data_IF_444954198478
#
_entry.id   IF_444954198478
#
_cell.length_a   1.000
_cell.length_b   1.000
_cell.length_c   1.000
_cell.angle_alpha   90.00
_cell.angle_beta   90.00
_cell.angle_gamma   90.00
#
_symmetry.space_group_name_H-M   'P 1'
#
loop_
_entity.id
_entity.type
_entity.pdbx_description
1 polymer ?
#
# COMPACT_ATOMS: atom_id res chain seq x y z
N UNK A 1 35.96 -22.18 -2.42
CA UNK A 1 36.53 -23.39 -3.54
C UNK A 1 36.34 -23.06 -4.91
N UNK A 2 37.11 -22.36 -5.89
CA UNK A 2 36.21 -22.46 -7.41
C UNK A 2 36.32 -23.69 -8.11
N UNK A 3 34.99 -24.03 -8.54
CA UNK A 3 35.21 -25.19 -9.51
C UNK A 3 35.39 -24.90 -10.98
N UNK A 4 35.92 -25.06 -11.73
CA UNK A 4 36.18 -24.43 -13.46
C UNK A 4 35.86 -26.15 -13.70
N UNK A 5 35.10 -26.19 -15.34
CA UNK A 5 34.91 -27.37 -15.94
C UNK A 5 35.17 -26.63 -17.11
N UNK A 6 36.02 -27.69 -17.76
CA UNK A 6 36.48 -27.57 -19.33
C UNK A 6 35.66 -28.26 -20.15
N UNK A 7 34.90 -27.77 -21.18
CA UNK A 7 34.36 -28.78 -22.38
C UNK A 7 34.80 -28.02 -23.74
N UNK A 8 34.88 -29.54 -24.41
CA UNK A 8 35.74 -29.62 -25.65
C UNK A 8 35.08 -28.36 -26.79
N UNK A 9 34.68 -27.33 -25.89
CA UNK A 9 34.47 -26.25 -27.53
C UNK A 9 34.94 -24.84 -27.65
N UNK A 10 35.93 -24.70 -26.09
CA UNK A 10 36.25 -22.91 -25.95
C UNK A 10 35.11 -22.18 -25.93
N UNK A 11 34.26 -22.16 -25.40
CA UNK A 11 33.21 -21.38 -25.13
C UNK A 11 32.74 -21.42 -24.30
N UNK A 12 33.21 -20.40 -23.11
CA UNK A 12 32.79 -20.19 -21.73
C UNK A 12 31.63 -19.17 -21.62
N UNK A 13 30.51 -19.85 -21.24
CA UNK A 13 28.91 -19.40 -21.26
C UNK A 13 29.00 -19.39 -19.39
N UNK A 14 28.64 -18.72 -18.69
CA UNK A 14 28.49 -18.31 -17.55
C UNK A 14 27.01 -18.54 -17.43
N UNK A 15 26.40 -19.49 -17.18
CA UNK A 15 24.89 -19.39 -16.31
C UNK A 15 25.22 -18.51 -14.75
N UNK A 16 25.00 -17.43 -14.95
CA UNK A 16 24.79 -16.53 -13.69
C UNK A 16 23.49 -15.80 -13.49
N UNK A 17 23.02 -17.17 -12.20
CA UNK A 17 22.39 -17.21 -11.63
C UNK A 17 22.41 -16.16 -10.58
N UNK A 18 21.14 -14.71 -10.36
CA UNK A 18 21.89 -13.38 -9.72
C UNK A 18 22.14 -13.82 -8.72
N UNK A 19 23.18 -12.69 -7.93
CA UNK A 19 23.60 -13.16 -6.52
C UNK A 19 22.20 -13.05 -5.54
N UNK A 20 21.54 -12.18 -5.94
CA UNK A 20 19.70 -12.51 -5.15
C UNK A 20 19.17 -13.52 -5.22
N UNK A 21 19.43 -14.39 -6.31
CA UNK A 21 18.33 -15.55 -6.53
C UNK A 21 18.73 -16.86 -6.10
N UNK A 22 20.26 -16.79 -5.44
CA UNK A 22 20.89 -17.63 -4.45
C UNK A 22 21.09 -17.18 -3.32
N UNK A 23 20.89 -16.16 -2.89
CA UNK A 23 20.31 -15.53 -1.26
C UNK A 23 19.26 -15.25 -1.07
N UNK A 24 18.15 -15.73 -2.06
CA UNK A 24 16.63 -16.03 -1.57
C UNK A 24 16.34 -17.41 -1.17
N UNK A 25 17.31 -18.10 -2.44
CA UNK A 25 17.22 -19.59 -2.50
C UNK A 25 18.12 -20.24 -1.10
N UNK A 26 18.97 -19.96 -0.41
CA UNK A 26 19.70 -20.39 0.68
C UNK A 26 19.08 -20.32 2.19
N UNK A 27 17.95 -18.85 2.27
CA UNK A 27 17.52 -18.62 3.49
C UNK A 27 15.89 -18.90 3.78
N UNK A 28 15.31 -19.54 2.37
CA UNK A 28 13.92 -20.17 2.82
C UNK A 28 14.19 -21.35 3.21
N UNK A 29 15.48 -22.09 2.54
CA UNK A 29 15.89 -23.61 2.59
C UNK A 29 15.88 -23.74 4.54
N UNK A 30 16.82 -22.44 4.81
CA UNK A 30 16.87 -22.60 6.80
C UNK A 30 16.21 -22.29 7.53
N UNK A 31 14.81 -22.19 6.96
CA UNK A 31 13.26 -22.15 7.94
C UNK A 31 12.74 -22.88 7.80
N UNK A 32 12.77 -23.79 6.55
CA UNK A 32 11.75 -24.94 6.70
C UNK A 32 12.37 -25.93 7.62
N UNK A 33 13.29 -26.02 8.59
CA UNK A 33 13.62 -26.65 8.88
C UNK A 33 14.02 -26.36 10.47
N UNK A 34 12.89 -25.93 10.85
CA UNK A 34 13.06 -24.87 12.20
C UNK A 34 11.02 -24.95 12.40
N UNK A 35 10.05 -25.29 11.66
CA UNK A 35 9.24 -25.14 12.13
C UNK A 35 8.01 -26.82 12.17
N UNK A 36 9.08 -27.83 13.04
CA UNK A 36 8.34 -28.42 13.81
C UNK A 36 8.77 -29.03 14.92
N UNK A 37 8.76 -28.01 16.08
CA UNK A 37 8.56 -28.82 17.51
C UNK A 37 7.65 -28.20 18.16
N UNK A 38 6.57 -28.77 18.48
CA UNK A 38 5.55 -28.27 19.35
C UNK A 38 5.86 -27.56 20.69
N UNK A 39 4.52 -26.90 21.43
CA UNK A 39 4.05 -26.47 22.12
C UNK A 39 4.75 -26.75 23.64
N UNK A 40 4.98 -25.29 24.54
CA UNK A 40 4.33 -25.80 25.56
C UNK A 40 4.78 -25.18 27.09
N UNK A 41 3.76 -24.19 27.75
CA UNK A 41 4.10 -22.90 28.88
C UNK A 41 4.83 -22.05 28.70
N UNK A 42 4.32 -20.95 29.89
CA UNK A 42 3.51 -21.01 31.01
C UNK A 42 3.07 -19.32 30.84
N UNK A 43 2.22 -18.96 31.61
CA UNK A 43 1.24 -17.50 32.03
C UNK A 43 1.93 -17.51 33.21
N UNK A 44 1.93 -15.54 33.11
CA UNK A 44 2.28 -14.94 34.01
C UNK A 44 1.93 -13.77 33.41
N UNK A 45 1.50 -12.49 34.03
CA UNK A 45 0.57 -11.09 33.63
C UNK A 45 1.99 -10.07 33.99
N UNK A 46 2.23 -9.83 33.32
CA UNK A 46 3.29 -8.35 33.23
C UNK A 46 2.22 -7.38 32.85
N UNK A 47 1.99 -6.67 33.58
CA UNK A 47 1.59 -5.41 33.57
C UNK A 47 2.30 -4.32 32.52
N UNK A 48 2.07 -4.35 31.06
CA UNK A 48 2.05 -3.46 30.39
C UNK A 48 1.11 -2.26 30.66
N UNK A 49 2.24 -1.18 30.50
CA UNK A 49 1.62 0.44 30.65
C UNK A 49 0.82 0.28 28.87
N UNK A 50 -0.62 1.09 29.40
CA UNK A 50 -1.21 1.40 27.51
C UNK A 50 -0.66 1.88 27.17
N UNK A 51 -0.47 1.66 26.03
CA UNK A 51 0.48 2.74 24.70
C UNK A 51 -1.00 3.17 24.05
N UNK A 52 -0.97 4.88 24.06
CA UNK A 52 -1.74 5.46 24.01
C UNK A 52 -1.95 5.40 22.41
N UNK A 53 -1.15 4.59 21.01
CA UNK A 53 -0.89 4.87 20.08
C UNK A 53 -1.48 3.71 19.14
N UNK A 54 -2.90 2.59 19.95
CA UNK A 54 -3.99 1.96 19.37
C UNK A 54 -5.34 2.63 18.93
N UNK A 55 -5.32 2.99 18.05
CA UNK A 55 -6.68 3.59 17.19
C UNK A 55 -6.00 3.49 15.85
N UNK A 56 -6.58 3.12 15.24
CA UNK A 56 -6.42 3.23 13.62
C UNK A 56 -7.70 3.52 12.90
N UNK A 57 -9.33 4.20 13.29
CA UNK A 57 -10.26 4.52 12.69
C UNK A 57 -10.33 6.46 12.48
N UNK A 58 -10.31 6.18 10.96
CA UNK A 58 -10.55 7.89 10.78
C UNK A 58 -11.68 8.13 10.73
N UNK A 59 -11.77 9.50 11.41
CA UNK A 59 -13.06 9.94 11.85
C UNK A 59 -12.84 11.54 12.15
N UNK A 60 -13.51 11.68 11.30
CA UNK A 60 -13.72 13.46 10.74
C UNK A 60 -14.79 13.99 12.04
N UNK A 61 -14.26 15.13 13.16
CA UNK A 61 -15.32 15.76 13.95
C UNK A 61 -14.63 17.24 13.27
N UNK A 62 -15.62 18.17 12.35
CA UNK A 62 -15.80 19.31 12.09
C UNK A 62 -16.26 20.28 13.31
N UNK A 63 -15.88 20.45 14.27
CA UNK A 63 -16.07 21.07 15.34
C UNK A 63 -15.86 22.56 14.97
N UNK A 64 -17.49 23.54 14.51
CA UNK A 64 -17.33 24.59 15.00
C UNK A 64 -17.58 24.83 16.66
N UNK A 65 -16.98 26.36 17.06
CA UNK A 65 -17.01 26.72 18.61
C UNK A 65 -18.65 26.33 19.26
N UNK A 66 -19.93 26.23 18.10
CA UNK A 66 -20.77 26.29 18.68
C UNK A 66 -21.56 24.81 19.32
N UNK A 67 -20.85 24.26 18.93
CA UNK A 67 -21.10 22.62 19.50
C UNK A 67 -20.36 21.66 20.43
N UNK A 68 -19.96 22.48 21.42
CA UNK A 68 -19.12 22.42 22.66
C UNK A 68 -20.43 22.19 23.43
N UNK A 69 -20.94 22.93 23.86
CA UNK A 69 -22.22 22.15 25.25
C UNK A 69 -23.00 21.02 25.18
N UNK A 70 -22.71 20.09 24.32
CA UNK A 70 -23.00 18.77 24.29
C UNK A 70 -21.77 17.60 24.01
N UNK A 71 -20.36 18.04 23.83
CA UNK A 71 -19.43 17.55 24.06
C UNK A 71 -18.74 16.55 25.67
N UNK A 72 -18.38 15.44 25.29
CA UNK A 72 -18.28 14.31 26.48
C UNK A 72 -16.90 13.80 26.11
N UNK A 73 -15.81 13.81 26.95
CA UNK A 73 -14.73 13.06 26.59
C UNK A 73 -14.64 12.18 28.11
N UNK A 74 -14.36 10.82 27.43
CA UNK A 74 -14.61 9.49 28.10
C UNK A 74 -13.12 9.23 29.08
N UNK A 75 -13.41 9.57 30.23
CA UNK A 75 -12.49 8.98 31.54
C UNK A 75 -12.52 7.70 31.96
N UNK A 76 -11.33 6.87 31.31
CA UNK A 76 -11.50 5.41 31.89
C UNK A 76 -10.20 4.91 31.93
N UNK A 77 -9.50 3.28 32.21
CA UNK A 77 -8.39 3.31 32.40
C UNK A 77 -8.10 2.34 30.94
N UNK A 78 -9.44 1.44 30.79
CA UNK A 78 -8.94 0.55 29.72
C UNK A 78 -10.39 1.12 28.57
N UNK A 79 -11.08 0.20 28.91
CA UNK A 79 -12.67 0.58 28.09
C UNK A 79 -13.80 0.75 29.12
N UNK A 80 -15.06 0.87 28.50
CA UNK A 80 -16.26 1.02 29.28
C UNK A 80 -17.07 0.20 27.61
N UNK A 81 -17.99 -0.67 28.59
CA UNK A 81 -18.84 -1.15 27.44
C UNK A 81 -20.01 0.29 27.60
N UNK A 82 -20.08 0.78 25.91
CA UNK A 82 -21.90 1.44 25.77
C UNK A 82 -22.69 0.33 25.60
N UNK A 83 -24.16 0.62 26.29
CA UNK A 83 -25.00 -0.53 26.19
C UNK A 83 -26.19 0.21 25.32
N UNK A 84 -26.81 -0.89 25.07
CA UNK A 84 -28.29 -0.46 24.00
C UNK A 84 -29.44 0.02 25.22
N UNK A 85 -29.40 0.00 26.32
CA UNK A 85 -30.13 0.52 27.56
C UNK A 85 -29.66 0.81 28.63
N UNK A 86 -29.82 1.86 29.52
CA UNK A 86 -29.43 2.11 30.60
C UNK A 86 -29.39 1.34 31.67
N UNK A 87 -28.71 0.17 31.86
CA UNK A 87 -29.01 -1.18 32.48
C UNK A 87 -27.34 -1.69 32.24
N UNK A 88 -26.78 -2.47 33.16
CA UNK A 88 -25.70 -2.68 33.28
C UNK A 88 -25.56 -4.71 32.59
N UNK A 89 -27.29 -4.82 32.60
CA UNK A 89 -27.25 -6.32 32.16
C UNK A 89 -27.77 -6.24 30.24
N UNK A 90 -27.79 -4.92 29.93
CA UNK A 90 -28.35 -4.96 28.29
C UNK A 90 -27.49 -5.20 27.47
N UNK A 91 -27.64 -5.33 26.04
CA UNK A 91 -26.70 -6.10 25.15
C UNK A 91 -25.56 -4.63 24.73
N UNK A 92 -24.43 -5.27 24.62
CA UNK A 92 -23.05 -4.26 24.81
C UNK A 92 -22.99 -3.78 23.19
N UNK A 93 -23.50 -3.11 22.63
CA UNK A 93 -22.90 -1.95 20.85
C UNK A 93 -22.24 -1.69 21.28
N UNK A 94 -21.15 -1.30 21.32
CA UNK A 94 -19.55 -0.39 21.51
C UNK A 94 -18.78 -0.90 22.53
N UNK A 95 -17.54 -0.20 21.90
CA UNK A 95 -16.49 -0.11 23.48
C UNK A 95 -16.44 1.14 23.51
N UNK A 96 -15.78 1.95 24.41
CA UNK A 96 -15.46 3.48 24.34
C UNK A 96 -14.03 3.26 25.25
N UNK A 97 -12.86 3.89 24.45
CA UNK A 97 -11.77 3.75 25.29
C UNK A 97 -11.23 4.83 26.15
N UNK A 98 -10.06 5.34 27.07
CA UNK A 98 -9.84 6.60 27.49
C UNK A 98 -9.74 7.68 26.16
N UNK A 99 -9.91 8.90 27.05
CA UNK A 99 -9.57 9.59 25.85
C UNK A 99 -10.63 9.98 24.47
N UNK A 100 -12.19 9.36 24.16
CA UNK A 100 -12.57 9.50 23.60
C UNK A 100 -13.69 10.61 23.44
N UNK A 101 -14.12 11.06 22.09
CA UNK A 101 -15.09 12.37 21.89
C UNK A 101 -16.55 11.44 21.77
N UNK A 102 -17.82 12.34 22.60
CA UNK A 102 -18.99 11.77 22.20
C UNK A 102 -19.48 12.38 22.20
N UNK A 103 -21.05 12.64 21.91
CA UNK A 103 -21.82 13.95 21.99
C UNK A 103 -22.84 13.10 22.63
N UNK A 104 -23.17 13.76 23.82
CA UNK A 104 -24.61 13.35 24.21
C UNK A 104 -25.59 13.98 24.36
N UNK A 105 -26.66 12.92 23.84
CA UNK A 105 -28.12 13.24 23.08
C UNK A 105 -28.71 12.87 24.10
N UNK A 106 -29.24 12.52 25.40
CA UNK A 106 -29.73 12.43 26.21
C UNK A 106 -29.10 11.91 27.51
N UNK A 107 -29.65 12.52 28.87
CA UNK A 107 -29.33 12.18 30.08
C UNK A 107 -30.88 11.51 30.49
N UNK A 108 -30.76 10.64 31.42
CA UNK A 108 -31.40 9.48 31.45
C UNK A 108 -31.46 8.94 33.13
N UNK A 109 -32.17 8.70 34.02
CA UNK A 109 -31.91 7.96 35.06
C UNK A 109 -32.03 6.50 34.86
N UNK A 110 -31.13 5.48 35.01
CA UNK A 110 -31.02 4.08 35.06
C UNK A 110 -30.13 3.39 35.83
N UNK A 111 -29.96 2.51 36.12
CA UNK A 111 -29.23 1.08 37.05
C UNK A 111 -27.90 2.00 37.51
N UNK A 112 -28.40 2.37 38.59
CA UNK A 112 -26.84 3.03 39.49
C UNK A 112 -26.90 4.27 39.26
N UNK A 113 -27.66 5.29 38.74
CA UNK A 113 -27.30 6.49 38.85
C UNK A 113 -27.78 7.23 37.43
N UNK A 114 -27.35 8.15 37.03
CA UNK A 114 -27.64 9.16 35.67
C UNK A 114 -26.76 8.12 34.55
N UNK A 115 -27.33 7.75 33.40
CA UNK A 115 -26.34 7.44 32.45
C UNK A 115 -26.73 8.84 30.90
N UNK A 116 -26.10 8.60 29.97
CA UNK A 116 -25.95 9.16 28.92
C UNK A 116 -26.39 8.42 28.02
N UNK A 117 -27.09 8.85 27.22
CA UNK A 117 -27.24 8.40 25.36
C UNK A 117 -26.57 8.85 25.00
N UNK A 118 -25.55 8.46 23.98
CA UNK A 118 -24.17 9.17 23.42
C UNK A 118 -23.93 8.90 22.33
N UNK A 119 -23.68 9.83 21.39
CA UNK A 119 -23.31 9.64 19.70
C UNK A 119 -21.56 9.29 19.48
N UNK A 120 -21.15 8.33 19.70
CA UNK A 120 -19.18 8.23 19.17
C UNK A 120 -19.12 7.47 18.01
N UNK A 121 -18.38 7.93 17.05
CA UNK A 121 -18.15 7.56 15.64
C UNK A 121 -19.41 6.70 14.81
N UNK A 122 -19.68 5.50 14.77
CA UNK A 122 -20.99 4.56 14.39
C UNK A 122 -21.90 4.52 15.53
N UNK A 123 -21.14 4.36 17.17
CA UNK A 123 -21.84 4.18 18.14
C UNK A 123 -22.67 4.86 18.76
N UNK A 124 -24.28 4.50 18.95
CA UNK A 124 -25.09 4.88 19.63
C UNK A 124 -25.83 4.00 20.64
N UNK A 125 -25.47 4.77 22.32
CA UNK A 125 -26.31 3.78 23.18
C UNK A 125 -25.85 4.83 24.82
N UNK A 126 -26.42 3.88 25.35
CA UNK A 126 -25.90 4.27 26.80
C UNK A 126 -24.77 4.12 27.98
N UNK A 127 -24.63 4.83 28.74
CA UNK A 127 -23.30 4.61 29.30
C UNK A 127 -23.54 5.77 30.68
N UNK A 128 -22.84 4.72 31.62
CA UNK A 128 -22.72 5.61 32.97
C UNK A 128 -22.14 7.12 33.03
N UNK A 129 -22.92 8.32 33.45
CA UNK A 129 -22.18 9.81 33.25
C UNK A 129 -20.98 9.52 33.80
N UNK A 130 -20.41 9.19 35.16
CA UNK A 130 -19.13 9.22 35.63
C UNK A 130 -18.64 8.72 34.70
N UNK A 131 -18.77 8.15 33.66
CA UNK A 131 -17.26 8.16 32.60
C UNK A 131 -16.80 9.04 32.03
N UNK A 132 -17.45 10.27 32.21
CA UNK A 132 -17.26 11.11 31.35
C UNK A 132 -16.99 13.04 31.92
N UNK A 133 -16.02 13.21 31.09
CA UNK A 133 -15.87 14.93 31.17
C UNK A 133 -16.90 15.65 30.63
N UNK A 134 -17.36 16.79 31.38
CA UNK A 134 -18.42 17.31 29.98
C UNK A 134 -18.25 18.92 30.34
N UNK A 135 -18.42 19.32 29.57
CA UNK A 135 -18.84 21.13 29.46
C UNK A 135 -17.10 21.92 29.01
N UNK A 136 -16.66 22.47 30.25
CA UNK A 136 -15.23 23.42 29.88
C UNK A 136 -14.68 22.35 30.12
N UNK A 137 -14.48 21.62 31.06
CA UNK A 137 -13.40 20.69 31.02
C UNK A 137 -13.13 19.53 30.12
N UNK A 138 -14.20 19.28 29.30
CA UNK A 138 -14.21 18.47 28.33
C UNK A 138 -13.64 19.03 26.69
N UNK A 139 -13.97 20.50 27.32
CA UNK A 139 -13.44 21.46 25.69
C UNK A 139 -11.79 21.82 25.90
N UNK A 140 -11.04 21.53 27.00
CA UNK A 140 -9.99 21.95 27.26
C UNK A 140 -9.16 20.43 27.01
N UNK A 141 -9.89 19.17 27.72
CA UNK A 141 -8.83 18.44 27.31
C UNK A 141 -9.17 17.73 26.00
N UNK A 142 -10.37 18.12 25.20
CA UNK A 142 -10.56 17.92 23.97
C UNK A 142 -9.43 18.87 23.26
N UNK A 143 -9.16 20.10 23.37
CA UNK A 143 -7.90 20.55 22.60
C UNK A 143 -6.88 20.10 22.55
N UNK A 144 -6.66 19.00 23.77
CA UNK A 144 -5.01 18.53 24.51
C UNK A 144 -5.16 17.51 23.68
N UNK A 145 -6.20 16.65 23.50
CA UNK A 145 -6.28 15.39 22.87
C UNK A 145 -6.55 15.31 21.48
N UNK A 146 -7.16 16.03 20.58
CA UNK A 146 -7.36 16.28 19.25
C UNK A 146 -6.27 16.05 18.26
N UNK A 147 -6.48 15.52 17.38
CA UNK A 147 -5.57 15.32 16.27
C UNK A 147 -5.81 16.05 14.71
N UNK A 148 -4.62 17.36 15.09
CA UNK A 148 -5.14 18.35 13.95
C UNK A 148 -4.41 17.71 12.66
N UNK A 149 -4.84 17.84 11.71
CA UNK A 149 -4.93 17.21 10.39
C UNK A 149 -5.58 18.62 9.48
N UNK A 150 -4.25 18.42 7.95
CA UNK A 150 -4.81 19.58 7.10
C UNK A 150 -4.66 18.37 5.74
N UNK A 151 -5.41 18.69 5.08
CA UNK A 151 -5.77 17.99 3.67
C UNK A 151 -5.31 19.48 2.85
N UNK A 152 -4.42 18.73 2.17
CA UNK A 152 -3.77 19.95 1.04
C UNK A 152 -4.53 19.62 -0.27
N UNK A 153 -4.92 21.13 -0.59
CA UNK A 153 -5.93 21.09 -1.81
C UNK A 153 -5.64 21.56 -3.03
N UNK A 154 -4.17 22.23 -3.25
CA UNK A 154 -3.15 22.46 -4.15
C UNK A 154 -2.47 21.13 -4.87
N UNK A 155 -1.80 21.04 -5.98
CA UNK A 155 -1.08 20.12 -6.61
C UNK A 155 0.21 19.85 -6.07
N UNK A 156 0.39 20.94 -5.79
CA UNK A 156 2.19 21.56 -5.70
C UNK A 156 2.37 22.52 -4.41
N UNK A 157 2.14 22.58 -3.64
CA UNK A 157 2.21 23.39 -2.53
C UNK A 157 3.92 23.06 -1.69
N UNK A 158 4.42 24.57 -1.58
CA UNK A 158 5.58 24.68 -1.15
C UNK A 158 5.79 23.93 0.37
N UNK A 159 6.65 23.11 1.30
CA UNK A 159 6.19 23.28 2.14
C UNK A 159 7.95 23.92 2.62
N UNK A 160 8.04 24.69 3.09
CA UNK A 160 8.92 25.39 3.92
C UNK A 160 9.72 25.77 5.30
N UNK A 161 10.71 25.98 5.00
CA UNK A 161 11.98 25.84 6.41
C UNK A 161 11.03 27.26 7.81
N UNK A 162 10.49 28.10 7.29
CA UNK A 162 9.73 29.15 8.09
C UNK A 162 8.93 29.97 7.74
N UNK A 163 7.70 30.00 8.78
CA UNK A 163 6.04 30.47 8.32
C UNK A 163 6.48 31.70 7.14
N UNK A 164 6.89 31.89 6.27
CA UNK A 164 7.04 32.95 5.38
C UNK A 164 7.89 32.72 3.94
N UNK A 165 7.04 33.56 2.66
CA UNK A 165 7.19 33.26 1.75
C UNK A 165 8.23 33.15 1.00
N UNK A 166 9.78 33.44 1.68
CA UNK A 166 11.18 33.94 1.25
C UNK A 166 11.84 32.45 1.58
N UNK A 167 11.73 31.22 2.66
CA UNK A 167 12.21 30.90 3.39
C UNK A 167 12.58 29.34 2.47
N UNK A 168 13.42 28.28 2.62
CA UNK A 168 13.65 27.63 1.78
C UNK A 168 12.35 27.15 1.65
N UNK A 169 12.70 26.15 0.50
CA UNK A 169 11.49 24.96 0.08
C UNK A 169 12.27 23.84 0.48
N UNK A 170 11.64 22.87 1.56
CA UNK A 170 12.04 21.52 1.88
C UNK A 170 11.53 20.50 1.03
N UNK A 171 10.59 20.52 0.39
CA UNK A 171 9.84 19.85 -0.73
C UNK A 171 8.68 20.08 -0.99
N UNK A 172 7.73 20.18 -2.12
CA UNK A 172 6.58 20.05 -2.84
C UNK A 172 5.47 18.99 -1.75
N UNK A 173 4.37 19.28 -1.51
CA UNK A 173 3.38 18.18 -0.97
C UNK A 173 1.98 18.46 -2.19
N UNK A 174 1.51 17.11 -2.49
CA UNK A 174 0.46 17.61 -3.36
C UNK A 174 -1.36 17.44 -2.87
N UNK A 175 -2.00 17.47 -3.77
CA UNK A 175 -3.19 18.03 -3.67
C UNK A 175 -4.12 16.57 -2.82
N UNK A 176 -4.83 16.70 -2.16
CA UNK A 176 -5.51 15.43 -1.42
C UNK A 176 -4.52 14.92 -0.16
N UNK A 177 -3.00 15.10 -0.03
CA UNK A 177 -2.31 14.65 0.50
C UNK A 177 -2.75 15.40 2.14
N UNK A 178 -2.52 14.28 2.88
CA UNK A 178 -3.20 14.50 4.83
C UNK A 178 -1.95 14.98 5.85
N UNK A 179 -1.63 15.69 6.31
CA UNK A 179 -0.65 15.79 7.34
C UNK A 179 -0.90 16.25 9.02
N UNK A 180 0.06 15.48 9.86
CA UNK A 180 -0.59 16.32 11.40
C UNK A 180 -0.34 17.70 11.18
N UNK A 181 -0.75 18.40 11.90
CA UNK A 181 -0.29 19.66 12.62
C UNK A 181 0.03 19.81 13.61
N UNK A 182 1.33 20.45 13.58
CA UNK A 182 2.51 20.41 15.04
C UNK A 182 2.01 22.31 15.74
N UNK A 183 1.69 23.16 14.80
CA UNK A 183 1.66 24.48 14.85
C UNK A 183 0.49 25.16 13.96
N UNK A 184 0.35 25.84 14.80
CA UNK A 184 -0.64 27.18 13.64
C UNK A 184 0.21 28.70 13.83
N UNK A 185 1.06 29.19 12.91
CA UNK A 185 1.48 30.11 12.68
C UNK A 185 1.18 31.18 12.10
N UNK A 186 0.12 32.34 12.08
CA UNK A 186 -0.30 33.33 11.24
C UNK A 186 -0.65 32.65 9.96
N UNK A 187 -0.24 33.00 8.78
CA UNK A 187 -0.69 32.39 7.78
C UNK A 187 -0.83 30.67 6.81
N UNK A 188 0.58 30.41 8.24
CA UNK A 188 0.79 28.90 7.55
C UNK A 188 0.53 28.13 8.99
N UNK A 189 0.29 27.21 8.37
CA UNK A 189 0.42 25.62 9.60
C UNK A 189 1.81 24.89 9.60
N UNK A 190 2.25 24.64 11.18
CA UNK A 190 3.32 24.26 10.64
C UNK A 190 3.05 22.54 10.69
N UNK A 191 3.83 21.45 10.04
CA UNK A 191 3.19 20.13 9.66
C UNK A 191 4.48 19.19 9.35
N UNK A 192 3.88 18.32 10.40
CA UNK A 192 4.87 17.23 10.03
C UNK A 192 4.26 16.33 8.69
N UNK A 193 5.07 15.96 7.91
CA UNK A 193 4.88 15.32 6.99
C UNK A 193 5.65 13.75 6.73
N UNK A 194 6.38 13.69 7.74
CA UNK A 194 7.30 12.02 8.21
C UNK A 194 7.89 12.47 8.96
N UNK A 195 8.35 11.54 9.87
CA UNK A 195 8.46 11.34 11.22
C UNK A 195 10.37 12.22 11.36
N UNK A 196 10.63 12.63 9.87
CA UNK A 196 11.90 13.18 9.99
C UNK A 196 11.88 14.75 9.19
N UNK A 197 10.91 14.87 8.80
CA UNK A 197 10.40 16.14 7.81
C UNK A 197 9.40 16.68 8.80
N UNK A 198 9.19 17.87 9.36
CA UNK A 198 8.57 19.14 9.86
C UNK A 198 8.88 20.45 8.67
N UNK A 199 7.83 21.50 8.60
CA UNK A 199 7.93 22.24 7.81
C UNK A 199 6.47 23.38 7.65
N UNK A 200 6.39 24.61 7.37
CA UNK A 200 5.23 25.32 6.88
C UNK A 200 4.49 25.35 5.78
N UNK A 201 3.47 25.58 5.77
CA UNK A 201 2.37 24.83 4.22
C UNK A 201 1.31 26.60 4.52
N UNK A 202 0.89 27.23 3.69
CA UNK A 202 0.16 28.33 4.16
C UNK A 202 -1.33 27.80 4.01
N UNK A 203 -2.16 28.21 4.47
CA UNK A 203 -3.27 28.01 5.30
C UNK A 203 -4.23 28.20 3.85
N UNK A 204 -4.32 29.20 3.05
CA UNK A 204 -5.10 29.51 1.70
C UNK A 204 -5.36 27.84 0.73
N UNK A 205 -4.47 27.49 0.92
CA UNK A 205 -4.38 25.84 0.26
C UNK A 205 -4.81 24.73 1.07
N UNK A 206 -5.45 24.91 2.17
CA UNK A 206 -5.47 23.89 3.52
C UNK A 206 -6.85 23.75 3.99
N UNK A 207 -7.39 22.28 4.36
CA UNK A 207 -9.05 22.36 4.90
C UNK A 207 -8.08 21.76 5.85
N UNK A 208 -8.72 22.08 7.16
CA UNK A 208 -8.06 21.52 8.81
C UNK A 208 -9.10 20.70 9.05
N UNK A 209 -9.06 19.58 9.69
CA UNK A 209 -9.70 19.03 10.70
C UNK A 209 -9.17 18.32 11.95
N UNK A 210 -9.73 18.25 12.97
CA UNK A 210 -9.93 17.95 14.42
C UNK A 210 -10.24 16.30 13.82
N UNK A 211 -9.42 15.60 14.44
CA UNK A 211 -10.25 13.88 14.81
C UNK A 211 -9.88 13.79 16.12
N UNK A 212 -10.49 12.96 16.73
CA UNK A 212 -10.65 12.28 18.00
C UNK A 212 -10.87 11.09 18.21
N UNK A 213 -10.18 10.11 18.54
CA UNK A 213 -10.60 8.38 19.45
C UNK A 213 -11.74 8.97 19.47
N UNK A 214 -13.08 7.93 19.05
CA UNK A 214 -14.46 7.37 19.22
C UNK A 214 -14.19 5.92 19.47
N UNK A 215 -15.47 5.41 20.40
CA UNK A 215 -16.13 4.49 20.33
C UNK A 215 -15.93 3.43 19.27
N UNK A 216 -15.66 2.57 19.52
CA UNK A 216 -15.70 1.48 18.54
C UNK A 216 -16.88 0.25 18.94
N UNK A 217 -17.48 -0.04 17.45
CA UNK A 217 -18.84 -0.53 17.71
C UNK A 217 -18.34 -2.14 17.61
N UNK A 218 -18.94 -3.53 18.12
CA UNK A 218 -18.81 -4.59 17.71
C UNK A 218 -18.46 -4.80 16.38
N UNK A 219 -19.15 -4.03 15.52
CA UNK A 219 -19.18 -4.55 14.33
C UNK A 219 -17.97 -3.94 13.91
N UNK A 220 -17.40 -3.02 13.57
CA UNK A 220 -16.22 -2.21 13.72
C UNK A 220 -14.93 -3.50 14.12
N UNK A 221 -14.96 -3.68 15.64
CA UNK A 221 -13.98 -4.17 15.60
C UNK A 221 -13.98 -5.73 14.79
N UNK A 222 -15.41 -6.41 14.74
CA UNK A 222 -15.26 -8.09 14.21
C UNK A 222 -14.21 -7.44 12.52
N UNK A 223 -15.18 -6.30 11.87
CA UNK A 223 -15.22 -6.00 10.42
C UNK A 223 -12.98 -6.15 10.75
N UNK A 224 -12.51 -5.31 11.54
CA UNK A 224 -11.10 -4.85 11.34
C UNK A 224 -10.42 -6.24 11.97
N UNK A 225 -10.90 -7.24 12.27
CA UNK A 225 -10.64 -8.52 12.77
C UNK A 225 -10.28 -9.74 11.40
N UNK A 226 -11.41 -9.16 10.87
CA UNK A 226 -11.66 -10.43 9.69
C UNK A 226 -10.83 -9.52 8.89
N UNK A 227 -10.35 -8.40 8.29
CA UNK A 227 -9.43 -7.35 7.59
C UNK A 227 -8.22 -7.93 8.18
N UNK A 228 -8.01 -7.72 8.98
CA UNK A 228 -6.56 -8.38 9.37
C UNK A 228 -5.83 -9.95 8.82
N UNK A 229 -7.17 -10.75 9.37
CA UNK A 229 -7.84 -12.14 8.63
C UNK A 229 -7.21 -12.44 7.69
N UNK A 230 -8.21 -11.91 7.03
CA UNK A 230 -8.00 -11.51 5.40
C UNK A 230 -6.31 -11.03 4.69
N UNK A 231 -5.95 -10.17 5.47
CA UNK A 231 -4.33 -9.78 4.84
C UNK A 231 -3.35 -10.71 5.29
N UNK A 232 -3.38 -10.99 6.40
CA UNK A 232 -2.96 -12.65 6.99
C UNK A 232 -2.98 -13.89 6.06
N UNK A 233 -3.94 -14.32 5.77
CA UNK A 233 -4.54 -15.01 4.32
C UNK A 233 -3.82 -14.87 3.11
N UNK A 234 -3.71 -13.63 3.07
CA UNK A 234 -3.30 -13.01 1.80
C UNK A 234 -1.75 -13.11 1.09
N UNK A 235 -1.24 -12.40 1.98
CA UNK A 235 -0.03 -12.73 2.47
C UNK A 235 0.44 -14.16 2.54
N UNK A 236 -0.38 -14.75 3.68
CA UNK A 236 0.57 -16.63 3.31
C UNK A 236 0.07 -17.52 2.31
N UNK A 237 -1.06 -17.30 1.65
CA UNK A 237 -1.51 -17.67 0.13
C UNK A 237 0.04 -17.01 -0.86
N UNK A 238 0.25 -15.29 -1.02
CA UNK A 238 1.54 -15.26 -1.92
C UNK A 238 2.66 -15.81 -1.72
N UNK A 239 2.75 -16.31 -0.16
CA UNK A 239 4.27 -16.77 0.47
C UNK A 239 4.13 -18.29 -0.53
N UNK A 240 3.20 -18.95 -0.29
CA UNK A 240 2.77 -20.17 -0.51
C UNK A 240 2.85 -20.47 -2.16
N UNK A 241 2.72 -19.64 -2.84
CA UNK A 241 2.64 -19.12 -4.73
C UNK A 241 4.48 -19.35 -4.39
N UNK A 242 4.77 -18.38 -4.28
CA UNK A 242 6.11 -17.92 -4.23
C UNK A 242 7.13 -19.21 -3.78
N UNK A 243 6.51 -20.12 -2.92
CA UNK A 243 7.64 -21.41 -2.87
C UNK A 243 7.43 -22.56 -3.56
N UNK A 244 5.97 -22.43 -3.97
CA UNK A 244 5.29 -22.96 -5.13
C UNK A 244 6.23 -22.94 -6.65
N UNK A 245 6.49 -21.56 -7.03
CA UNK A 245 6.87 -21.12 -7.89
C UNK A 245 8.89 -21.16 -7.91
N UNK A 246 8.80 -21.24 -6.87
CA UNK A 246 10.76 -21.58 -6.82
C UNK A 246 10.69 -23.11 -7.18
N UNK A 247 9.92 -23.75 -6.69
CA UNK A 247 10.24 -25.65 -6.66
C UNK A 247 9.98 -25.66 -7.93
N UNK A 248 8.98 -25.43 -8.78
CA UNK A 248 8.78 -25.59 -10.50
C UNK A 248 9.89 -24.86 -10.77
N UNK A 249 10.38 -23.84 -10.64
CA UNK A 249 11.80 -23.71 -11.61
C UNK A 249 13.00 -24.47 -11.68
N UNK A 250 12.97 -24.79 -10.04
CA UNK A 250 14.14 -26.11 -9.95
C UNK A 250 13.90 -26.62 -10.62
N UNK A 251 13.06 -27.29 -10.42
CA UNK A 251 12.41 -28.76 -11.21
C UNK A 251 12.36 -28.94 -12.51
N UNK A 252 12.64 -27.69 -13.06
CA UNK A 252 12.68 -27.38 -15.31
C UNK A 252 14.49 -27.25 -15.15
N UNK A 253 15.13 -26.74 -13.82
CA UNK A 253 16.43 -27.36 -14.48
C UNK A 253 17.07 -28.56 -14.21
N UNK A 254 16.60 -29.43 -13.25
CA UNK A 254 16.48 -31.06 -13.27
C UNK A 254 16.21 -32.02 -14.33
N UNK A 255 15.02 -31.10 -15.19
CA UNK A 255 14.68 -32.27 -16.41
C UNK A 255 15.53 -31.79 -17.54
N UNK A 256 15.94 -30.60 -17.64
CA UNK A 256 17.24 -30.50 -18.30
C UNK A 256 18.27 -30.63 -18.53
N UNK A 257 19.23 -31.05 -16.73
CA UNK A 257 20.29 -31.85 -16.67
C UNK A 257 19.89 -33.24 -16.99
N UNK A 258 18.96 -33.99 -16.81
CA UNK A 258 18.49 -35.64 -16.93
C UNK A 258 18.20 -35.95 -18.35
N UNK A 259 18.38 -35.14 -19.11
CA UNK A 259 17.99 -35.40 -21.17
C UNK A 259 18.88 -34.67 -22.09
N UNK A 260 20.19 -34.70 -21.87
CA UNK A 260 20.96 -34.50 -22.99
C UNK A 260 21.58 -34.48 -24.47
N UNK A 261 19.70 -34.83 -24.94
CA UNK A 261 19.77 -35.21 -26.48
C UNK A 261 18.19 -34.50 -26.73
N UNK A 262 18.36 -33.86 -27.42
CA UNK A 262 18.02 -33.38 -29.30
C UNK A 262 18.30 -32.20 -29.67
N UNK A 263 19.16 -31.77 -29.86
CA UNK A 263 19.22 -30.59 -30.99
C UNK A 263 18.75 -31.65 -32.33
N UNK A 264 17.73 -30.78 -32.88
CA UNK A 264 17.86 -30.80 -34.45
C UNK A 264 17.40 -29.21 -34.84
N UNK A 265 18.81 -29.38 -35.15
CA UNK A 265 19.39 -28.14 -36.38
C UNK A 265 19.34 -28.86 -37.81
N UNK A 266 18.88 -28.67 -38.40
CA UNK A 266 18.70 -29.29 -40.48
C UNK A 266 17.99 -28.14 -40.86
N UNK A 267 18.45 -27.26 -41.35
CA UNK A 267 17.73 -26.63 -42.65
C UNK A 267 18.79 -27.05 -43.72
N UNK A 268 17.79 -27.01 -45.01
CA UNK A 268 18.18 -27.18 -46.53
C UNK A 268 17.88 -28.22 -47.11
N UNK A 269 17.43 -28.15 -47.98
CA UNK A 269 17.04 -28.58 -49.83
C UNK A 269 16.44 -30.14 -49.84
N UNK A 270 15.74 -30.23 -49.96
CA UNK A 270 15.17 -30.79 -51.55
C UNK A 270 14.03 -31.00 -52.02
N UNK A 271 13.36 -30.32 -53.06
CA UNK A 271 11.94 -30.58 -53.73
C UNK A 271 12.07 -31.41 -54.60
N UNK A 272 10.81 -31.64 -55.46
CA UNK A 272 9.76 -32.94 -54.80
C UNK A 272 8.85 -33.74 -55.78
N UNK A 273 8.61 -34.78 -56.02
CA UNK A 273 8.16 -35.70 -56.43
C UNK A 273 6.24 -36.02 -56.32
N UNK A 274 5.80 -35.34 -57.93
CA UNK A 274 4.27 -35.03 -57.65
C UNK A 274 3.87 -36.18 -57.94
N UNK A 275 2.10 -36.25 -57.80
CA UNK A 275 1.35 -36.74 -58.52
C UNK A 275 -0.40 -36.32 -58.33
N UNK A 276 -0.81 -35.20 -59.05
CA UNK A 276 -1.52 -35.46 -59.68
C UNK A 276 -1.75 -34.77 -60.90
N UNK A 277 -2.76 -35.26 -61.84
CA UNK A 277 -2.63 -35.11 -63.19
C UNK A 277 -4.07 -33.69 -63.25
N UNK A 278 -3.88 -32.49 -64.19
CA UNK A 278 -3.94 -32.60 -65.89
C UNK A 278 -4.23 -31.36 -66.19
N UNK A 279 -3.67 -31.44 -67.77
CA UNK A 279 -3.41 -30.50 -68.59
C UNK A 279 -3.94 -28.80 -68.76
N UNK A 280 -3.16 -27.73 -69.16
CA UNK A 280 -3.18 -27.73 -70.34
C UNK A 280 -2.27 -26.56 -70.39
N UNK A 281 -1.40 -25.75 -71.30
CA UNK A 281 -0.42 -25.42 -72.12
C UNK A 281 -1.18 -23.95 -72.24
N UNK A 282 -0.22 -23.10 -72.13
CA UNK A 282 0.38 -22.36 -72.69
C UNK A 282 0.95 -20.82 -72.44
N UNK A 283 2.32 -20.64 -73.00
CA UNK A 283 3.19 -19.31 -73.41
C UNK A 283 3.56 -18.47 -71.97
N UNK A 284 4.74 -17.56 -72.22
CA UNK A 284 5.59 -16.40 -71.39
C UNK A 284 5.95 -15.96 -72.99
N UNK A 285 5.86 -14.12 -72.64
CA UNK A 285 6.54 -13.98 -71.80
C UNK A 285 6.34 -12.16 -71.61
N UNK A 286 7.39 -11.55 -70.66
CA UNK A 286 7.95 -10.09 -70.42
C UNK A 286 7.56 -8.64 -70.21
N UNK A 287 8.64 -9.05 -69.39
CA UNK A 287 8.43 -6.95 -69.08
C UNK A 287 7.92 -6.25 -68.18
N UNK A 288 7.71 -5.25 -68.07
CA UNK A 288 8.80 -4.47 -66.98
C UNK A 288 8.15 -3.23 -66.36
N UNK A 289 9.07 -2.80 -65.53
CA UNK A 289 8.98 -0.83 -65.09
C UNK A 289 7.77 -0.51 -64.67
N UNK A 290 8.19 -0.11 -63.23
CA UNK A 290 8.42 1.59 -63.28
C UNK A 290 7.00 2.28 -63.41
N UNK A 291 6.44 3.38 -62.08
CA UNK A 291 7.44 4.23 -61.62
C UNK A 291 6.27 4.82 -60.80
N UNK A 292 6.74 5.63 -59.48
CA UNK A 292 6.43 6.74 -58.26
C UNK A 292 5.15 7.24 -59.11
N UNK A 293 4.28 7.81 -57.87
CA UNK A 293 4.33 9.27 -56.91
C UNK A 293 3.39 9.42 -56.51
N UNK A 294 3.35 9.90 -54.63
CA UNK A 294 3.10 11.15 -54.80
C UNK A 294 1.46 11.92 -54.22
N UNK A 295 1.27 11.91 -52.91
CA UNK A 295 0.65 13.28 -51.87
C UNK A 295 0.08 14.49 -52.73
N UNK A 296 -0.43 15.32 -52.54
CA UNK A 296 -1.02 15.61 -50.90
C UNK A 296 -2.64 16.10 -50.55
N UNK A 297 -3.10 16.53 -49.50
CA UNK A 297 -3.57 17.33 -48.95
C UNK A 297 -5.13 17.56 -48.63
N UNK A 298 -5.51 18.13 -47.92
CA UNK A 298 -6.49 19.25 -47.09
C UNK A 298 -7.98 19.46 -46.98
N UNK A 299 -8.39 19.95 -45.84
CA UNK A 299 -9.62 20.42 -45.80
C UNK A 299 -10.89 20.15 -45.11
N UNK A 300 -11.49 20.70 -43.58
CA UNK A 300 -12.75 20.76 -43.54
C UNK A 300 -13.92 21.47 -43.96
N UNK A 301 -14.55 22.36 -43.83
CA UNK A 301 -15.54 21.97 -42.22
C UNK A 301 -17.13 21.84 -42.48
N UNK A 302 -17.72 21.92 -40.97
CA UNK A 302 -18.97 22.31 -40.64
C UNK A 302 -20.39 22.38 -40.96
N UNK A 303 -21.15 21.51 -39.59
CA UNK A 303 -22.32 22.26 -39.50
C UNK A 303 -23.08 21.39 -38.68
N UNK A 304 -23.58 22.29 -37.70
CA UNK A 304 -25.07 22.21 -36.43
C UNK A 304 -26.28 21.45 -36.87
N UNK A 305 -26.55 21.26 -35.97
CA UNK A 305 -28.05 21.51 -34.93
C UNK A 305 -29.11 20.48 -34.27
N UNK A 306 -29.11 21.20 -32.93
CA UNK A 306 -31.04 20.85 -32.03
C UNK A 306 -31.36 19.48 -31.98
N UNK A 307 -32.02 19.26 -31.37
CA UNK A 307 -32.71 19.31 -29.88
C UNK A 307 -33.52 18.33 -29.83
N UNK A 308 -34.09 17.99 -28.20
CA UNK A 308 -35.41 17.77 -27.38
C UNK A 308 -35.89 16.20 -27.97
N UNK A 309 -35.67 15.15 -26.92
CA UNK A 309 -36.84 15.31 -25.32
C UNK A 309 -37.96 14.25 -25.61
N UNK A 310 -38.03 13.09 -25.10
CA UNK A 310 -39.45 12.94 -24.66
C UNK A 310 -39.63 11.18 -24.35
N UNK A 311 -40.00 11.07 -23.46
CA UNK A 311 -40.77 9.76 -22.57
C UNK A 311 -40.88 8.71 -22.79
N UNK A 312 -40.71 7.54 -23.04
CA UNK A 312 -41.98 6.50 -22.20
C UNK A 312 -41.13 4.68 -22.07
N UNK A 313 -40.97 4.95 -20.91
CA UNK A 313 -41.65 3.20 -20.21
C UNK A 313 -41.94 1.90 -20.87
N UNK A 314 -41.55 0.87 -20.31
CA UNK A 314 -41.48 -0.35 -20.39
C UNK A 314 -41.21 -1.49 -20.89
N UNK A 315 -40.89 -1.95 -20.48
CA UNK A 315 -40.69 -3.57 -21.72
C UNK A 315 -39.64 -4.54 -21.26
N UNK A 316 -39.90 -5.85 -20.32
CA UNK A 316 -39.02 -6.36 -19.79
C UNK A 316 -38.18 -7.54 -20.50
N UNK A 317 -36.76 -7.72 -20.89
CA UNK A 317 -36.41 -9.40 -20.26
C UNK A 317 -35.22 -9.25 -21.33
N UNK A 318 -34.34 -10.31 -20.51
CA UNK A 318 -33.33 -11.00 -21.20
C UNK A 318 -31.67 -10.89 -20.84
N UNK A 319 -30.83 -11.03 -20.10
CA UNK A 319 -29.62 -11.34 -19.98
C UNK A 319 -28.93 -11.66 -21.28
N UNK A 320 -27.55 -11.17 -21.46
CA UNK A 320 -26.76 -10.75 -22.48
C UNK A 320 -25.12 -10.37 -21.91
N UNK A 321 -24.46 -11.41 -21.28
CA UNK A 321 -23.25 -11.55 -20.44
C UNK A 321 -22.23 -10.47 -22.02
N UNK A 322 -21.31 -9.18 -21.69
CA UNK A 322 -20.72 -9.01 -22.86
C UNK A 322 -19.08 -8.10 -21.85
N UNK A 323 -18.19 -8.87 -21.82
CA UNK A 323 -17.07 -8.27 -20.71
C UNK A 323 -16.31 -7.31 -21.74
N UNK A 324 -15.75 -6.47 -20.82
CA UNK A 324 -14.52 -5.54 -21.79
C UNK A 324 -13.45 -6.00 -22.17
N UNK A 325 -12.80 -5.26 -23.40
CA UNK A 325 -11.82 -5.49 -24.73
C UNK A 325 -10.87 -4.99 -24.00
N UNK A 326 -9.91 -6.20 -23.58
CA UNK A 326 -8.67 -5.29 -23.05
C UNK A 326 -7.27 -5.36 -24.25
N UNK A 327 -6.93 -4.11 -25.03
CA UNK A 327 -6.13 -4.02 -25.35
C UNK A 327 -4.42 -4.56 -25.41
N UNK A 328 -4.40 -5.47 -25.73
CA UNK A 328 -2.86 -6.41 -26.21
C UNK A 328 -1.93 -5.38 -26.14
N UNK A 329 -1.30 -4.97 -24.98
CA UNK A 329 0.06 -4.97 -24.81
C UNK A 329 0.79 -5.92 -24.80
N UNK A 330 1.62 -6.62 -25.91
CA UNK A 330 2.55 -7.85 -25.88
C UNK A 330 3.75 -8.21 -24.99
N UNK A 331 3.52 -8.00 -23.58
CA UNK A 331 5.00 -8.44 -23.31
C UNK A 331 5.23 -10.17 -23.27
N UNK A 332 5.99 -10.57 -23.39
CA UNK A 332 6.14 -12.30 -23.37
C UNK A 332 5.83 -12.49 -22.55
N UNK A 333 4.62 -13.73 -22.55
CA UNK A 333 4.43 -14.39 -21.72
C UNK A 333 5.69 -15.38 -21.16
N UNK A 334 5.87 -15.09 -19.56
CA UNK A 334 6.64 -15.53 -18.96
C UNK A 334 6.43 -17.17 -19.00
N UNK A 335 6.86 -18.23 -19.29
CA UNK A 335 6.50 -19.79 -19.21
C UNK A 335 6.36 -20.00 -17.49
N UNK A 336 5.65 -20.94 -16.91
CA UNK A 336 5.78 -21.07 -15.47
C UNK A 336 6.88 -21.85 -15.14
N UNK A 337 7.16 -21.49 -13.86
CA UNK A 337 8.75 -21.74 -13.85
C UNK A 337 9.48 -20.91 -14.20
N UNK A 338 9.83 -19.92 -14.59
CA UNK A 338 11.01 -18.73 -15.09
C UNK A 338 11.05 -18.14 -14.07
N UNK A 339 12.75 -18.02 -14.09
CA UNK A 339 13.56 -16.44 -13.61
C UNK A 339 12.08 -15.52 -12.77
N UNK A 340 11.87 -14.65 -14.19
CA UNK A 340 10.49 -13.91 -14.24
C UNK A 340 9.65 -14.47 -13.48
N UNK A 341 9.05 -14.90 -13.54
CA UNK A 341 7.90 -15.91 -12.68
C UNK A 341 8.22 -15.67 -11.01
N UNK A 342 9.50 -15.94 -10.73
CA UNK A 342 9.82 -16.15 -8.92
C UNK A 342 9.54 -14.49 -8.92
N UNK A 343 10.74 -13.57 -9.64
CA UNK A 343 10.83 -12.10 -9.67
C UNK A 343 8.97 -11.59 -9.23
N UNK A 344 8.55 -11.94 -10.24
CA UNK A 344 6.72 -11.68 -10.07
C UNK A 344 6.63 -11.88 -8.73
N UNK A 345 6.44 -13.30 -8.71
CA UNK A 345 5.99 -13.80 -6.75
C UNK A 345 6.34 -13.20 -5.95
N UNK A 346 7.72 -13.24 -6.02
CA UNK A 346 8.50 -12.24 -4.77
C UNK A 346 7.79 -11.26 -4.83
N UNK A 347 7.40 -10.24 -5.65
CA UNK A 347 7.27 -8.22 -5.85
C UNK A 347 5.38 -8.77 -4.90
N UNK A 348 4.65 -9.69 -5.18
CA UNK A 348 3.54 -10.21 -4.67
C UNK A 348 3.58 -10.27 -3.34
N UNK A 349 4.83 -10.92 -3.39
CA UNK A 349 4.62 -11.76 -1.72
C UNK A 349 5.37 -10.49 -0.63
N UNK A 350 5.97 -10.08 -0.81
CA UNK A 350 6.67 -8.46 -0.38
C UNK A 350 5.34 -7.93 0.04
N UNK A 351 4.85 -7.30 -0.92
CA UNK A 351 3.48 -6.64 -0.85
C UNK A 351 2.51 -7.09 -0.01
N UNK A 352 2.29 -8.54 -0.09
CA UNK A 352 1.25 -8.82 0.88
C UNK A 352 1.68 -8.86 1.86
N UNK A 353 2.72 -9.36 2.66
CA UNK A 353 3.73 -9.48 3.29
C UNK A 353 3.52 -8.14 4.55
N UNK A 354 3.97 -6.99 3.39
CA UNK A 354 4.21 -5.81 4.16
C UNK A 354 2.75 -5.08 4.93
N UNK A 355 1.28 -5.51 4.09
CA UNK A 355 0.45 -5.06 4.30
C UNK A 355 -0.10 -5.58 5.94
N UNK A 356 0.44 -6.81 6.39
CA UNK A 356 -0.38 -7.71 7.43
C UNK A 356 0.11 -6.44 8.56
N UNK A 357 1.25 -5.54 8.28
CA UNK A 357 1.91 -4.31 9.87
C UNK A 357 1.11 -3.24 9.49
N UNK A 358 -0.21 -2.83 8.99
CA UNK A 358 -0.65 -1.83 8.59
C UNK A 358 -1.32 -1.79 10.16
N UNK A 359 -0.79 -0.14 10.29
CA UNK A 359 -1.49 0.04 11.98
C UNK A 359 -0.92 -0.14 13.32
N UNK A 360 0.45 -0.31 13.09
CA UNK A 360 1.63 -1.26 13.66
C UNK A 360 2.74 0.17 14.00
N UNK A 361 3.25 0.46 15.08
CA UNK A 361 3.63 2.01 15.58
C UNK A 361 5.17 2.11 14.58
N UNK A 362 5.17 3.69 14.59
CA UNK A 362 6.09 3.71 14.38
C UNK A 362 7.24 4.20 15.99
N UNK A 363 8.65 3.34 15.30
CA UNK A 363 9.52 4.22 16.76
C UNK A 363 10.80 4.16 16.08
N UNK A 364 11.40 5.23 16.51
CA UNK A 364 12.97 5.40 15.82
C UNK A 364 13.96 5.15 16.00
N UNK A 365 14.16 4.53 14.89
CA UNK A 365 15.93 3.56 15.44
C UNK A 365 15.12 2.17 15.11
N UNK A 366 13.82 1.31 15.27
CA UNK A 366 13.05 0.34 15.19
C UNK A 366 13.17 -0.32 14.04
N UNK A 367 13.37 -1.84 14.56
CA UNK A 367 13.02 -2.75 13.04
C UNK A 367 12.08 -3.82 13.53
N UNK A 368 10.98 -3.41 14.69
CA UNK A 368 10.16 -4.48 15.12
C UNK A 368 8.95 -4.13 14.04
N UNK A 369 8.77 -5.28 12.94
CA UNK A 369 6.76 -4.69 12.35
C UNK A 369 5.94 -4.75 13.34
N UNK A 370 6.04 -5.22 14.62
CA UNK A 370 4.72 -5.52 15.40
C UNK A 370 4.67 -4.47 16.89
N UNK A 371 5.91 -4.37 17.00
CA UNK A 371 6.45 -3.69 18.11
C UNK A 371 6.67 -2.00 17.91
N UNK A 372 7.45 -2.05 16.79
CA UNK A 372 8.21 -0.26 16.31
C UNK A 372 8.91 -0.42 15.28
N UNK A 373 8.98 -0.12 14.24
CA UNK A 373 9.82 0.38 13.12
C UNK A 373 9.81 1.89 12.76
N UNK A 374 11.14 2.35 12.25
CA UNK A 374 11.37 3.31 11.81
C UNK A 374 10.92 3.33 10.03
N UNK A 375 11.21 4.02 9.34
CA UNK A 375 10.86 3.89 7.86
C UNK A 375 11.46 2.98 7.21
N UNK A 376 12.92 3.13 7.50
CA UNK A 376 13.55 1.99 6.91
C UNK A 376 13.97 0.78 7.53
N UNK A 377 13.81 0.74 9.16
CA UNK A 377 13.89 -0.37 9.45
C UNK A 377 12.68 -1.14 9.10
N UNK A 378 11.21 -0.41 9.25
CA UNK A 378 9.90 -1.28 8.67
C UNK A 378 10.50 -1.88 7.01
N UNK A 379 11.37 -1.42 5.71
CA UNK A 379 11.25 -1.93 4.78
C UNK A 379 12.74 -3.24 5.04
N UNK A 380 13.46 -2.71 5.82
CA UNK A 380 14.44 -3.51 6.01
C UNK A 380 13.82 -4.92 6.66
N UNK A 381 13.68 -5.28 7.22
CA UNK A 381 12.71 -5.93 8.10
C UNK A 381 11.38 -6.92 7.36
N UNK A 382 10.60 -6.41 6.32
CA UNK A 382 10.17 -6.75 5.06
C UNK A 382 10.83 -7.76 4.03
N UNK A 383 12.03 -6.72 3.77
CA UNK A 383 12.72 -7.75 2.85
C UNK A 383 13.79 -8.45 3.60
N UNK A 384 14.01 -8.53 4.60
CA UNK A 384 15.01 -9.58 4.94
C UNK A 384 13.90 -11.04 5.62
N UNK A 385 12.22 -10.76 5.58
CA UNK A 385 11.85 -11.75 5.51
C UNK A 385 11.90 -12.77 4.48
N UNK A 386 12.26 -11.92 3.37
CA UNK A 386 12.16 -12.94 1.83
C UNK A 386 14.28 -13.18 1.44
N UNK A 387 15.06 -13.11 2.90
CA UNK A 387 16.16 -12.71 2.53
C UNK A 387 17.29 -11.71 1.48
N UNK A 388 16.17 -10.60 1.90
CA UNK A 388 16.99 -9.38 1.08
C UNK A 388 17.68 -8.56 1.69
N UNK A 389 18.77 -8.55 1.46
CA UNK A 389 19.79 -7.09 2.42
C UNK A 389 19.79 -6.32 1.85
N UNK A 390 18.58 -5.04 1.95
CA UNK A 390 18.69 -3.58 2.02
C UNK A 390 19.63 -2.73 2.35
N UNK A 391 19.97 -3.09 3.63
CA UNK A 391 20.70 -1.92 4.44
C UNK A 391 20.21 -1.35 5.34
N UNK A 392 20.58 -0.35 6.55
CA UNK A 392 19.76 -0.16 7.51
C UNK A 392 18.95 1.39 7.24
N UNK A 393 19.93 1.82 6.87
CA UNK A 393 19.12 3.70 6.89
C UNK A 393 18.58 3.71 5.36
N UNK A 394 17.72 4.73 4.84
CA UNK A 394 17.04 4.88 3.87
C UNK A 394 18.15 5.15 2.60
N UNK A 395 19.58 6.15 3.15
CA UNK A 395 20.18 6.56 2.15
C UNK A 395 21.11 5.03 2.12
N UNK A 396 21.40 3.96 2.77
CA UNK A 396 22.02 2.44 2.17
C UNK A 396 21.20 1.65 1.07
N UNK A 397 19.66 1.85 1.71
CA UNK A 397 18.65 1.33 0.98
C UNK A 397 19.20 2.09 -0.38
N UNK A 398 18.92 2.98 -1.02
CA UNK A 398 18.92 4.00 -1.93
C UNK A 398 20.48 3.64 -2.73
N UNK A 399 21.02 3.80 -2.40
CA UNK A 399 22.84 3.68 -2.32
C UNK A 399 23.19 2.10 -3.17
N UNK A 400 22.08 1.11 -2.67
CA UNK A 400 22.55 -0.47 -2.74
C UNK A 400 21.55 -1.06 -3.75
N UNK A 401 20.22 -0.57 -4.10
CA UNK A 401 19.62 -1.13 -4.96
C UNK A 401 19.48 -0.54 -6.15
N UNK A 402 19.37 -1.39 -7.32
CA UNK A 402 19.49 -0.99 -8.61
C UNK A 402 18.45 0.28 -8.97
N UNK A 403 19.03 1.06 -9.37
CA UNK A 403 17.59 2.93 -9.80
C UNK A 403 17.53 2.39 -10.80
N UNK A 404 16.15 2.79 -10.71
CA UNK A 404 15.06 2.18 -11.96
C UNK A 404 13.99 4.05 -11.82
N UNK A 405 13.95 4.28 -13.43
CA UNK A 405 13.05 5.14 -13.91
C UNK A 405 11.52 5.37 -12.82
N UNK A 406 11.14 6.47 -12.39
CA UNK A 406 9.61 6.80 -11.63
C UNK A 406 8.63 6.21 -12.85
N UNK A 407 8.99 6.03 -13.98
CA UNK A 407 7.99 5.74 -15.14
C UNK A 407 8.13 3.82 -15.22
N UNK A 408 8.86 3.34 -14.27
CA UNK A 408 8.80 1.76 -14.43
C UNK A 408 8.88 1.28 -12.66
N UNK A 409 8.29 2.05 -11.75
CA UNK A 409 8.24 1.20 -10.88
C UNK A 409 7.27 0.19 -11.19
N UNK A 410 7.73 -1.31 -9.84
CA UNK A 410 6.33 -1.76 -10.22
C UNK A 410 6.51 -2.39 -8.24
N UNK A 411 5.48 -2.89 -8.09
CA UNK A 411 4.74 -2.94 -6.47
C UNK A 411 5.93 -4.17 -6.42
N UNK A 412 6.88 -3.77 -5.18
CA UNK A 412 8.03 -4.42 -4.48
C UNK A 412 8.93 -3.56 -4.82
N UNK A 413 8.99 -2.18 -5.29
CA UNK A 413 10.30 -1.37 -5.61
C UNK A 413 10.30 -0.31 -4.47
N UNK A 414 11.48 0.26 -4.18
CA UNK A 414 11.20 1.09 -3.06
C UNK A 414 11.84 2.59 -3.47
N UNK A 415 10.85 3.76 -2.80
CA UNK A 415 10.92 5.08 -3.26
C UNK A 415 11.66 5.68 -2.25
N UNK A 416 12.31 6.57 -2.26
CA UNK A 416 12.63 7.23 -1.70
C UNK A 416 12.47 8.77 -1.91
N UNK A 417 12.74 9.63 -1.15
CA UNK A 417 12.10 11.20 -0.59
C UNK A 417 13.30 11.84 0.54
N UNK A 418 13.41 13.16 -0.19
CA UNK A 418 14.14 13.78 0.37
C UNK A 418 14.34 15.34 0.82
N UNK A 419 14.42 15.48 1.58
CA UNK A 419 14.47 16.87 2.47
C UNK A 419 15.68 17.64 2.09
N UNK A 420 15.55 18.97 0.61
CA UNK A 420 16.58 19.27 0.23
C UNK A 420 17.62 18.01 -0.59
N UNK A 421 19.18 18.24 -0.23
CA UNK A 421 19.86 17.21 -1.18
C UNK A 421 19.46 15.77 -0.06
N UNK A 422 18.89 15.61 1.09
CA UNK A 422 19.00 14.71 1.77
C UNK A 422 17.96 13.68 2.04
N UNK A 423 18.47 12.18 1.66
CA UNK A 423 17.16 11.10 1.45
C UNK A 423 16.92 11.32 3.15
N UNK A 424 15.88 11.20 3.44
CA UNK A 424 15.28 11.29 4.54
C UNK A 424 13.88 10.36 4.93
N UNK A 425 13.83 9.65 4.03
CA UNK A 425 12.52 8.78 4.02
C UNK A 425 12.59 7.55 3.36
N UNK A 426 11.87 6.67 3.32
CA UNK A 426 11.41 5.55 2.32
C UNK A 426 10.75 4.46 2.47
N UNK A 427 9.96 4.36 1.59
CA UNK A 427 8.20 3.54 0.98
C UNK A 427 8.44 2.22 0.31
N UNK A 428 7.73 1.45 0.38
CA UNK A 428 7.29 0.26 -0.71
C UNK A 428 6.20 0.65 -1.53
N UNK A 429 6.44 0.69 -2.85
CA UNK A 429 5.53 0.95 -3.77
C UNK A 429 4.76 -0.44 -3.76
N UNK A 430 3.40 -0.09 -3.70
CA UNK A 430 2.70 -1.15 -3.64
C UNK A 430 1.54 -1.65 -4.80
N UNK A 431 1.63 -0.90 -5.83
CA UNK A 431 1.02 -0.74 -7.05
C UNK A 431 -0.08 0.36 -7.04
N UNK A 432 -1.15 0.86 -7.99
CA UNK A 432 -2.44 1.51 -7.94
C UNK A 432 -1.43 3.36 -7.54
N UNK A 433 -0.68 3.55 -7.65
CA UNK A 433 -0.56 5.02 -7.48
C UNK A 433 0.12 5.29 -5.78
N UNK A 434 -0.11 4.00 -4.98
CA UNK A 434 0.29 3.63 -3.19
C UNK A 434 1.34 3.27 -3.06
N UNK A 435 2.05 3.41 -1.97
CA UNK A 435 2.77 2.98 -0.87
C UNK A 435 2.48 3.24 0.01
N UNK A 436 3.37 1.70 1.13
CA UNK A 436 2.95 1.48 2.44
C UNK A 436 4.39 2.04 3.12
N UNK A 437 4.41 2.61 4.04
CA UNK A 437 5.53 3.21 4.83
C UNK A 437 5.35 3.46 6.53
N UNK A 438 6.46 2.86 7.60
CA UNK A 438 6.11 3.78 8.42
C UNK A 438 6.58 5.53 8.53
N UNK A 439 5.60 5.92 8.56
CA UNK A 439 5.21 7.47 8.14
C UNK A 439 5.73 8.19 9.47
N UNK A 440 5.32 8.17 10.72
CA UNK A 440 5.23 9.08 11.72
C UNK A 440 4.75 8.23 13.26
N UNK A 441 5.24 9.27 14.27
CA UNK A 441 4.25 8.42 15.92
C UNK A 441 3.53 8.47 15.12
N UNK A 442 2.78 9.26 14.75
CA UNK A 442 1.11 9.68 14.95
C UNK A 442 0.17 8.13 14.13
N UNK A 443 0.64 8.17 13.28
CA UNK A 443 0.23 7.03 11.95
C UNK A 443 0.56 5.83 12.14
N UNK A 444 1.53 5.64 12.24
CA UNK A 444 2.39 4.55 12.21
C UNK A 444 2.49 3.64 10.64
N UNK A 445 2.64 2.57 10.57
CA UNK A 445 2.91 2.31 9.49
C UNK A 445 1.60 2.32 8.66
N UNK A 446 1.19 3.18 7.83
CA UNK A 446 0.15 3.13 6.78
C UNK A 446 0.66 3.39 5.34
N UNK A 447 -0.66 3.22 4.50
CA UNK A 447 -1.17 3.28 2.77
C UNK A 447 -1.22 5.42 2.60
N UNK A 448 -0.57 5.59 1.60
CA UNK A 448 -0.58 7.21 1.31
C UNK A 448 -0.30 6.88 -0.03
N UNK A 449 -0.52 8.09 -0.64
CA UNK A 449 0.21 7.76 -2.55
C UNK A 449 1.09 8.38 -2.54
N UNK A 450 1.64 7.51 -3.30
CA UNK A 450 3.05 7.52 -3.84
C UNK A 450 4.02 8.87 -3.76
N UNK A 451 2.74 9.52 -4.39
CA UNK A 451 3.39 11.52 -4.29
C UNK A 451 2.67 12.31 -3.20
N UNK A 452 2.77 11.50 -2.08
CA UNK A 452 2.11 12.59 -1.03
C UNK A 452 2.92 13.47 -0.87
N UNK A 453 5.01 13.16 -1.30
CA UNK A 453 5.29 13.94 -1.43
C UNK A 453 6.33 13.65 -2.19
N UNK A 454 7.09 14.70 -3.26
CA UNK A 454 7.79 14.07 -4.67
C UNK A 454 8.74 13.06 -4.19
N UNK A 455 8.79 11.87 -4.77
CA UNK A 455 10.07 11.36 -4.37
C UNK A 455 11.25 11.34 -5.33
N UNK A 456 12.11 11.43 -4.88
CA UNK A 456 13.50 11.92 -5.35
C UNK A 456 14.02 10.97 -6.32
N UNK A 457 14.04 9.65 -5.97
CA UNK A 457 14.74 8.11 -6.20
C UNK A 457 13.58 7.06 -6.14
N UNK A 458 13.99 6.06 -6.90
CA UNK A 458 13.42 4.44 -6.90
C UNK A 458 14.26 4.04 -6.98
N UNK A 459 14.55 2.64 -6.76
CA UNK A 459 15.05 1.60 -6.75
C UNK A 459 14.81 -0.06 -6.86
N UNK A 460 14.86 -0.91 -7.09
CA UNK A 460 14.77 -1.80 -7.30
C UNK A 460 15.59 -3.59 -6.66
N UNK A 461 15.62 -4.28 -5.62
CA UNK A 461 16.46 -5.45 -5.36
C UNK A 461 16.15 -6.42 -6.03
N UNK A 462 15.15 -6.42 -6.96
CA UNK A 462 14.09 -7.45 -7.54
C UNK A 462 14.77 -7.37 -8.78
N UNK A 463 15.94 -8.56 -9.37
CA UNK A 463 16.35 -8.80 -10.97
C UNK A 463 16.68 -9.81 -11.06
#
# INVERSE_FOLDING_TARGET
MLYWRTDYSGNRTMAVASQLERQIRMNIWKKVLAVSCLCAATSSPFAAYADASKSVHEATLVAAPADYENIAVSQVSDYVNIREQATTNSKIVGKIYNNCAATILETVEGEGGSWYRIQSGTVNGFIKSQYFITGQEAETLAQSIGREFVTVSADNLRLREEPNLTSNVLTMVSSGSRYVVQGDEGDFYKVEVDADLIGYIAKSYCQVEVEFDQAVSLEEERQKLEEEAQRKRDAQTAIANLEQTIKMEENKDVIIAANPSQSDDSAMTSAPTANNAQSSQSKSPSAGQSSSGSQPAASAPGKTDSSQNSSSQSGSSQIGSSGPSAGTVSSPVAGPGSPAAVVSATRTAIVAYAKQFLGNPYVYGGTSLTNGADCSGFTQSVFAHFGITTGRSSRDQAAKGKEISMSAIQPGDLLFYASGNYINHVAIYIGDGKIIHSSNPTTGITITKYNYRTPCKAVTFLN
#
